data_IF_587791574889
#
_entry.id   IF_587791574889
#
_cell.length_a   1.000
_cell.length_b   1.000
_cell.length_c   1.000
_cell.angle_alpha   90.00
_cell.angle_beta   90.00
_cell.angle_gamma   90.00
#
_symmetry.space_group_name_H-M   'P 1'
#
loop_
_entity.id
_entity.type
_entity.pdbx_description
1 polymer ?
#
# COMPACT_ATOMS: atom_id res chain seq x y z
N UNK A 1 12.57 -15.45 -3.36
CA UNK A 1 11.86 -16.93 -3.11
C UNK A 1 10.61 -16.74 -3.89
N UNK A 2 10.35 -17.66 -4.42
CA UNK A 2 8.70 -18.15 -4.81
C UNK A 2 7.87 -18.97 -4.17
N UNK A 3 6.92 -17.68 -4.12
CA UNK A 3 5.68 -17.65 -2.78
C UNK A 3 5.15 -19.21 -3.19
N UNK A 4 5.00 -20.10 -2.24
CA UNK A 4 4.16 -21.50 -2.15
C UNK A 4 2.80 -21.09 -2.77
N UNK A 5 2.54 -22.16 -3.96
CA UNK A 5 1.17 -21.84 -4.24
C UNK A 5 0.23 -22.00 -3.15
N UNK A 6 0.33 -23.01 -2.42
CA UNK A 6 -0.59 -24.11 -1.48
C UNK A 6 -1.15 -23.41 -0.74
N UNK A 7 0.06 -22.42 -0.16
CA UNK A 7 0.10 -20.99 0.57
C UNK A 7 -1.13 -19.56 0.77
N UNK A 8 -0.56 -19.59 -0.85
CA UNK A 8 -1.88 -18.28 -1.63
C UNK A 8 -3.38 -19.15 -1.53
N UNK A 9 -2.98 -20.04 -2.45
CA UNK A 9 -4.73 -20.69 -2.11
C UNK A 9 -5.23 -20.72 -0.88
N UNK A 10 -4.43 -21.55 0.41
CA UNK A 10 -4.90 -21.37 2.16
C UNK A 10 -5.53 -20.12 2.28
N UNK A 11 -4.34 -19.21 2.32
CA UNK A 11 -4.91 -17.82 2.54
C UNK A 11 -6.26 -16.97 1.75
N UNK A 12 -6.37 -17.30 0.51
CA UNK A 12 -7.42 -16.86 -0.41
C UNK A 12 -8.76 -17.76 0.24
N UNK A 13 -8.44 -18.91 0.85
CA UNK A 13 -9.84 -19.56 1.26
C UNK A 13 -10.16 -19.09 2.51
N UNK A 14 -9.10 -19.09 3.54
CA UNK A 14 -9.22 -18.17 4.87
C UNK A 14 -9.92 -16.75 4.85
N UNK A 15 -9.85 -16.08 3.65
CA UNK A 15 -10.15 -14.88 3.83
C UNK A 15 -11.57 -14.79 3.04
N UNK A 16 -11.23 -15.69 1.75
CA UNK A 16 -13.34 -16.04 1.80
C UNK A 16 -14.41 -16.06 2.57
N UNK A 17 -13.36 -16.93 3.90
CA UNK A 17 -14.27 -17.41 4.99
C UNK A 17 -14.21 -16.02 6.22
N UNK A 18 -14.21 -14.68 5.68
CA UNK A 18 -14.05 -13.76 6.58
C UNK A 18 -13.28 -13.72 7.79
N UNK A 19 -12.04 -14.20 7.53
CA UNK A 19 -11.08 -14.18 8.53
C UNK A 19 -10.39 -13.14 8.24
N UNK A 20 -10.19 -12.45 9.32
CA UNK A 20 -9.19 -11.08 9.63
C UNK A 20 -7.73 -11.56 9.29
N UNK A 21 -7.28 -10.72 8.74
CA UNK A 21 -5.62 -10.88 7.91
C UNK A 21 -4.80 -11.13 9.25
N UNK A 22 -5.01 -10.76 10.37
CA UNK A 22 -4.43 -11.56 11.87
C UNK A 22 -4.59 -12.67 12.31
N UNK A 23 -5.45 -13.23 11.95
CA UNK A 23 -6.23 -14.78 12.08
C UNK A 23 -5.63 -15.71 10.90
N UNK A 24 -5.61 -14.88 10.04
CA UNK A 24 -5.14 -15.55 8.44
C UNK A 24 -3.80 -16.05 8.79
N UNK A 25 -3.05 -15.17 9.06
CA UNK A 25 -1.58 -15.34 9.89
C UNK A 25 -1.38 -16.29 10.23
N UNK A 26 -1.67 -16.16 11.50
CA UNK A 26 -1.87 -17.16 12.97
C UNK A 26 -2.08 -18.78 12.23
N UNK A 27 -3.11 -18.67 11.62
CA UNK A 27 -3.61 -20.08 11.27
C UNK A 27 -2.63 -20.34 10.49
N UNK A 28 -2.19 -19.87 9.08
CA UNK A 28 -1.04 -20.08 8.31
C UNK A 28 0.14 -20.75 9.34
N UNK A 29 0.78 -19.94 9.95
CA UNK A 29 1.82 -20.14 11.26
C UNK A 29 1.30 -21.83 11.99
N UNK A 30 0.48 -22.04 12.04
CA UNK A 30 0.06 -23.37 12.74
C UNK A 30 -0.08 -24.59 12.02
N UNK A 31 -0.45 -23.90 10.79
CA UNK A 31 -0.20 -25.01 9.85
C UNK A 31 1.39 -25.38 8.90
N UNK A 32 1.83 -24.76 9.57
CA UNK A 32 3.44 -24.91 9.83
C UNK A 32 3.79 -24.57 8.29
N UNK A 33 3.39 -23.57 7.48
CA UNK A 33 4.22 -22.81 6.51
C UNK A 33 5.15 -21.96 6.88
N UNK A 34 5.61 -21.69 6.28
CA UNK A 34 7.12 -20.54 6.44
C UNK A 34 7.07 -19.53 7.04
N UNK A 35 7.16 -18.93 7.90
CA UNK A 35 7.32 -17.36 8.34
C UNK A 35 7.76 -16.30 7.43
N UNK A 36 8.86 -16.90 7.04
CA UNK A 36 9.26 -15.72 5.73
C UNK A 36 8.04 -15.40 4.68
N UNK A 37 7.69 -16.15 4.54
CA UNK A 37 6.34 -16.56 3.15
C UNK A 37 5.24 -16.38 3.56
N UNK A 38 4.71 -16.69 5.03
CA UNK A 38 3.06 -15.96 5.44
C UNK A 38 3.78 -14.18 5.68
N UNK A 39 4.52 -14.14 5.91
CA UNK A 39 5.06 -12.43 6.63
C UNK A 39 4.49 -11.95 5.39
N UNK A 40 5.13 -12.35 4.18
CA UNK A 40 5.78 -11.60 2.66
C UNK A 40 4.31 -11.88 2.54
N UNK A 41 3.23 -12.99 2.11
CA UNK A 41 1.65 -12.89 1.75
C UNK A 41 0.94 -11.83 2.59
N UNK A 42 1.23 -11.65 3.57
CA UNK A 42 0.26 -10.88 4.32
C UNK A 42 0.54 -9.89 4.46
N UNK A 43 1.42 -9.08 4.42
CA UNK A 43 2.40 -7.73 4.04
C UNK A 43 1.64 -7.22 2.63
N UNK A 44 1.59 -8.15 1.92
CA UNK A 44 1.08 -7.74 0.44
C UNK A 44 -0.16 -7.37 0.58
N UNK A 45 -0.56 -8.49 0.80
CA UNK A 45 -2.05 -8.51 0.63
C UNK A 45 -3.15 -7.13 2.17
N UNK A 46 -1.85 -6.95 3.01
CA UNK A 46 -2.62 -5.51 3.46
C UNK A 46 -2.20 -4.78 3.07
N UNK A 47 -1.03 -4.59 2.41
CA UNK A 47 -1.21 -2.71 0.98
C UNK A 47 -2.14 -3.07 0.27
N UNK A 48 -2.24 -4.47 -0.29
CA UNK A 48 -3.49 -4.42 -1.61
C UNK A 48 -5.34 -3.83 -0.70
N UNK A 49 -4.91 -4.66 0.70
CA UNK A 49 -6.70 -4.05 1.36
C UNK A 49 -6.51 -2.50 1.72
N UNK A 50 -5.01 -2.15 2.33
CA UNK A 50 -5.27 -0.36 2.52
C UNK A 50 -5.15 0.38 1.44
N UNK A 51 -5.39 -0.14 -0.44
CA UNK A 51 -5.62 0.39 -1.15
C UNK A 51 -7.06 0.58 -1.45
N UNK A 52 -7.90 -0.66 -0.72
CA UNK A 52 -9.41 -0.40 -0.87
C UNK A 52 -10.32 -0.11 -0.20
N UNK A 53 -9.28 0.59 1.00
CA UNK A 53 -10.35 1.22 2.35
C UNK A 53 -9.96 2.77 1.54
N UNK A 54 -11.11 4.00 1.06
CA UNK A 54 -10.73 4.92 0.85
C UNK A 54 -9.90 5.77 2.28
N UNK A 55 -9.12 6.36 2.14
CA UNK A 55 -8.55 6.96 3.67
C UNK A 55 -9.03 8.20 4.00
N UNK A 56 -9.06 8.58 4.94
CA UNK A 56 -9.90 9.19 5.44
C UNK A 56 -8.67 10.37 5.88
N UNK A 57 -9.66 11.56 5.57
CA UNK A 57 -8.83 12.80 5.54
C UNK A 57 -8.29 13.59 6.99
N UNK A 58 -7.39 14.13 7.14
CA UNK A 58 -6.99 14.81 8.80
C UNK A 58 -6.35 15.76 8.17
N UNK A 59 -5.81 16.70 9.05
CA UNK A 59 -4.75 17.79 8.85
C UNK A 59 -3.38 16.90 8.87
N UNK A 60 -3.00 15.81 9.04
CA UNK A 60 -1.53 15.37 9.06
C UNK A 60 -1.55 14.73 8.08
N UNK A 61 -2.63 15.23 6.80
CA UNK A 61 -2.37 14.14 5.50
C UNK A 61 -2.05 15.39 4.59
N UNK A 62 -1.16 14.99 3.02
CA UNK A 62 -0.88 16.07 2.12
C UNK A 62 -1.59 15.15 1.41
N UNK A 63 -2.75 15.61 0.17
CA UNK A 63 -2.94 14.72 -1.04
C UNK A 63 -2.84 15.28 -2.51
N UNK A 64 -2.30 14.78 -3.01
CA UNK A 64 -1.80 14.35 -4.34
C UNK A 64 -2.49 14.65 -5.45
N UNK A 65 -2.91 15.79 -5.97
CA UNK A 65 -3.52 15.61 -7.35
C UNK A 65 -3.08 14.96 -8.36
N UNK A 66 -3.16 13.94 -9.45
CA UNK A 66 -2.51 13.47 -10.26
C UNK A 66 -3.13 14.04 -11.74
N UNK A 67 -2.71 14.86 -12.66
CA UNK A 67 -3.57 15.01 -13.58
C UNK A 67 -3.10 14.35 -14.65
N UNK A 68 -3.94 13.59 -15.55
CA UNK A 68 -3.86 12.48 -16.35
C UNK A 68 -3.36 13.01 -17.74
N UNK A 69 -3.05 12.00 -18.72
CA UNK A 69 -3.11 12.58 -20.16
C UNK A 69 -4.12 12.16 -20.77
N UNK A 70 -4.72 13.40 -20.99
CA UNK A 70 -5.95 13.93 -22.09
C UNK A 70 -7.14 14.32 -20.96
N UNK A 71 -7.01 14.52 -19.56
CA UNK A 71 -7.51 15.49 -18.90
C UNK A 71 -6.76 16.99 -18.49
N UNK A 72 -8.01 18.35 -18.78
CA UNK A 72 -7.48 19.34 -18.69
C UNK A 72 -7.91 20.07 -17.33
N UNK A 73 -7.25 20.82 -16.68
CA UNK A 73 -7.06 20.76 -15.23
C UNK A 73 -8.34 22.25 -15.63
N UNK A 74 -9.21 22.73 -16.21
CA UNK A 74 -9.91 23.82 -16.41
C UNK A 74 -11.72 23.57 -16.04
N UNK A 75 -11.56 22.01 -16.62
CA UNK A 75 -12.67 21.06 -16.29
C UNK A 75 -12.68 20.16 -15.80
N UNK A 76 -11.99 19.63 -14.70
CA UNK A 76 -11.51 18.87 -14.00
C UNK A 76 -12.26 19.03 -12.39
N UNK A 77 -12.71 18.76 -11.79
CA UNK A 77 -13.09 18.71 -10.47
C UNK A 77 -11.34 18.34 -9.45
N UNK A 78 -11.07 19.41 -8.70
CA UNK A 78 -10.35 18.78 -7.97
C UNK A 78 -10.04 16.70 -7.31
N UNK A 79 -9.08 16.45 -7.51
CA UNK A 79 -9.58 14.63 -6.71
C UNK A 79 -8.14 14.65 -5.94
N UNK A 80 -7.63 13.34 -5.12
CA UNK A 80 -6.68 13.26 -4.52
C UNK A 80 -6.75 11.74 -4.93
N UNK A 81 -5.47 11.72 -5.39
CA UNK A 81 -4.79 10.19 -6.26
C UNK A 81 -3.97 9.81 -5.33
N UNK A 82 -3.51 10.52 -4.54
CA UNK A 82 -2.27 9.67 -3.08
C UNK A 82 -2.70 10.27 -2.11
N UNK A 83 -2.69 10.16 -1.14
CA UNK A 83 -2.34 10.82 0.42
C UNK A 83 -1.08 10.38 1.03
N UNK A 84 -0.27 11.37 1.45
CA UNK A 84 0.92 10.93 2.58
C UNK A 84 0.99 11.74 3.81
N UNK A 85 1.35 11.11 4.83
CA UNK A 85 1.20 10.86 6.19
C UNK A 85 2.98 11.83 6.56
N UNK A 86 2.51 13.23 6.67
CA UNK A 86 3.19 14.19 7.15
C UNK A 86 4.28 13.69 8.03
N UNK A 87 3.91 12.56 9.08
CA UNK A 87 5.18 11.95 10.23
C UNK A 87 5.81 11.11 9.50
N UNK A 88 5.38 10.07 9.16
CA UNK A 88 5.57 8.71 8.88
C UNK A 88 6.46 8.53 7.66
N UNK A 89 5.81 9.43 6.27
CA UNK A 89 5.77 9.38 5.14
C UNK A 89 5.56 8.33 4.53
N UNK A 90 4.01 7.60 5.25
CA UNK A 90 3.26 6.39 4.37
C UNK A 90 2.76 7.23 3.59
N UNK A 91 2.59 6.15 2.49
CA UNK A 91 1.41 6.14 1.03
C UNK A 91 -0.08 6.07 1.11
N UNK A 92 -1.11 6.24 0.70
CA UNK A 92 -2.01 5.80 0.60
C UNK A 92 -2.70 5.75 -0.56
N UNK A 93 -2.64 5.00 -1.73
CA UNK A 93 -3.12 5.27 -3.34
C UNK A 93 -4.42 5.40 -3.19
N UNK A 94 -5.52 6.30 -3.40
CA UNK A 94 -6.55 6.88 -3.65
C UNK A 94 -7.41 5.81 -4.96
N UNK A 95 -6.16 6.10 -5.87
CA UNK A 95 -7.05 5.67 -7.46
C UNK A 95 -5.67 4.63 -7.61
N UNK A 96 -6.00 3.41 -6.95
CA UNK A 96 -4.61 2.65 -7.59
C UNK A 96 -4.42 1.64 -9.45
N UNK A 97 -6.00 2.18 -9.81
CA UNK A 97 -6.27 1.55 -10.83
C UNK A 97 -5.44 2.50 -11.73
N UNK A 98 -5.21 3.74 -11.79
CA UNK A 98 -4.52 4.15 -12.71
C UNK A 98 -2.85 4.02 -12.57
N UNK A 99 -2.36 3.82 -13.42
CA UNK A 99 -0.81 4.24 -14.10
C UNK A 99 0.10 4.64 -13.28
N UNK A 100 -0.86 6.12 -13.85
CA UNK A 100 -0.32 7.63 -13.18
C UNK A 100 -0.09 7.50 -11.76
N UNK A 101 -0.88 7.07 -11.31
CA UNK A 101 -0.67 6.75 -9.34
C UNK A 101 0.76 6.51 -9.29
N UNK A 102 0.53 5.02 -9.75
CA UNK A 102 1.81 4.38 -9.30
C UNK A 102 2.78 4.95 -9.23
N UNK A 103 2.87 5.40 -10.58
CA UNK A 103 4.72 6.26 -11.26
C UNK A 103 5.13 7.08 -10.25
N UNK A 104 3.81 8.23 -9.62
CA UNK A 104 4.37 9.30 -8.92
C UNK A 104 4.59 8.77 -7.72
N UNK A 105 3.70 7.88 -7.01
CA UNK A 105 3.60 7.11 -5.79
C UNK A 105 5.47 6.67 -5.43
N UNK A 106 6.18 5.94 -6.75
CA UNK A 106 7.46 5.40 -6.82
C UNK A 106 8.39 6.45 -6.80
N UNK A 107 8.11 7.64 -7.09
CA UNK A 107 8.81 8.90 -7.14
C UNK A 107 8.75 9.36 -5.86
N UNK A 108 7.99 9.90 -5.23
CA UNK A 108 6.90 10.04 -3.95
C UNK A 108 8.43 9.18 -2.89
N UNK A 109 7.77 7.74 -3.12
CA UNK A 109 8.94 6.93 -2.05
C UNK A 109 10.78 7.24 -2.29
N UNK A 110 10.93 7.32 -3.52
CA UNK A 110 12.40 7.72 -3.76
C UNK A 110 12.73 8.71 -3.17
N UNK A 111 11.65 9.83 -3.12
CA UNK A 111 12.59 11.03 -2.55
C UNK A 111 12.60 11.12 -0.66
N UNK A 112 11.63 10.11 -0.07
CA UNK A 112 11.30 9.81 1.09
C UNK A 112 12.45 8.99 1.55
N UNK A 113 12.46 8.17 0.71
CA UNK A 113 14.00 7.30 1.20
C UNK A 113 15.04 8.03 0.91
N UNK A 114 15.54 8.56 0.38
CA UNK A 114 16.30 9.68 0.24
C UNK A 114 16.64 10.68 1.18
N UNK A 115 15.64 11.52 1.31
CA UNK A 115 15.31 12.26 2.67
C UNK A 115 15.66 11.73 3.98
N UNK A 116 15.36 10.50 4.19
CA UNK A 116 15.62 9.37 5.55
C UNK A 116 17.13 9.35 4.95
N UNK A 117 18.04 8.62 4.14
CA UNK A 117 18.91 8.32 4.37
C UNK A 117 19.87 9.71 4.23
N UNK A 118 19.70 11.05 4.16
CA UNK A 118 20.59 12.66 4.21
C UNK A 118 20.54 12.71 5.66
N UNK A 119 19.33 12.71 6.31
CA UNK A 119 19.11 12.87 8.19
C UNK A 119 20.10 11.97 8.73
N UNK A 120 19.74 10.99 8.21
CA UNK A 120 20.80 9.56 9.16
C UNK A 120 22.50 10.03 8.94
N UNK A 121 23.14 10.55 7.99
CA UNK A 121 24.61 11.00 7.78
C UNK A 121 24.78 12.49 8.51
N UNK A 122 23.95 13.44 8.48
CA UNK A 122 23.85 14.50 9.69
C UNK A 122 23.71 14.54 11.07
N UNK A 123 23.51 13.07 12.03
CA UNK A 123 23.20 13.17 13.18
C UNK A 123 24.68 12.38 13.68
#
# INVERSE_FOLDING_TARGET
MEIDYNLVQRAQMLLTLDHPLTQVREILLREGYPYEQVTELIDATEEVLNYLMPPEYDENKIGIDILRPGESREKRKPGVDILIDKHTGRLTLVTPEYQETWKVANEVRKAIKKRKSLTRIYH
#
